data_IF_745986281223
#
_entry.id   IF_745986281223
#
_cell.length_a   1.000
_cell.length_b   1.000
_cell.length_c   1.000
_cell.angle_alpha   90.00
_cell.angle_beta   90.00
_cell.angle_gamma   90.00
#
_symmetry.space_group_name_H-M   'P 1'
#
loop_
_entity.id
_entity.type
_entity.pdbx_description
1 polymer ?
#
# COMPACT_ATOMS: atom_id res chain seq x y z
N UNK A 1 -2.06 -35.31 -72.50
CA UNK A 1 -0.58 -35.10 -71.79
C UNK A 1 -1.99 -34.86 -70.15
N UNK A 2 -1.87 -35.35 -68.64
CA UNK A 2 -0.55 -34.92 -67.76
C UNK A 2 -0.77 -33.75 -67.11
N UNK A 3 -1.32 -33.27 -66.56
CA UNK A 3 -0.36 -33.52 -65.02
C UNK A 3 -1.64 -33.29 -63.71
N UNK A 4 -2.48 -34.00 -62.75
CA UNK A 4 -1.81 -34.64 -61.48
C UNK A 4 -2.74 -33.37 -60.50
N UNK A 5 -3.42 -33.79 -59.56
CA UNK A 5 -3.88 -33.55 -58.42
C UNK A 5 -2.43 -33.44 -57.67
N UNK A 6 -2.17 -32.71 -56.75
CA UNK A 6 -1.68 -32.82 -55.13
C UNK A 6 -2.39 -31.50 -54.44
N UNK A 7 -3.22 -31.61 -53.48
CA UNK A 7 -3.47 -31.13 -52.33
C UNK A 7 -2.47 -30.75 -51.34
N UNK A 8 -2.62 -29.82 -50.88
CA UNK A 8 -1.87 -29.81 -49.20
C UNK A 8 -2.60 -28.43 -48.47
N UNK A 9 -3.25 -28.61 -47.50
CA UNK A 9 -3.38 -27.98 -46.38
C UNK A 9 -2.96 -28.64 -45.28
N UNK A 10 -2.71 -28.45 -44.09
CA UNK A 10 -2.40 -26.82 -43.51
C UNK A 10 -1.24 -26.97 -42.33
N UNK A 11 0.12 -26.20 -42.04
CA UNK A 11 0.52 -26.19 -40.60
C UNK A 11 0.00 -24.92 -39.84
N UNK A 12 -0.62 -24.56 -39.12
CA UNK A 12 -0.90 -23.71 -38.20
C UNK A 12 -0.07 -24.06 -37.14
N UNK A 13 1.21 -23.69 -36.78
CA UNK A 13 1.29 -24.12 -35.67
C UNK A 13 1.02 -23.20 -34.66
N UNK A 14 -0.51 -23.78 -33.84
CA UNK A 14 -1.08 -23.50 -32.60
C UNK A 14 0.17 -23.82 -31.47
N UNK A 15 1.41 -22.57 -30.94
CA UNK A 15 1.37 -22.18 -30.18
C UNK A 15 0.71 -22.68 -29.27
N UNK A 16 0.49 -23.77 -28.15
CA UNK A 16 -0.23 -23.37 -26.77
C UNK A 16 1.21 -23.09 -26.36
N UNK A 17 0.83 -21.75 -25.77
CA UNK A 17 1.18 -21.20 -24.62
C UNK A 17 0.38 -21.94 -23.57
N UNK A 18 1.04 -22.38 -22.41
CA UNK A 18 0.43 -22.63 -21.26
C UNK A 18 0.04 -21.29 -20.99
N UNK A 19 -1.11 -21.01 -20.12
CA UNK A 19 -1.68 -20.04 -19.66
C UNK A 19 -1.20 -20.65 -18.27
N UNK A 20 -0.23 -20.17 -17.04
CA UNK A 20 0.63 -20.99 -16.35
C UNK A 20 -0.63 -19.69 -15.53
N UNK A 21 -1.73 -20.11 -14.94
CA UNK A 21 -2.78 -19.57 -14.01
C UNK A 21 -1.96 -19.33 -12.75
N UNK A 22 -1.38 -18.07 -12.61
CA UNK A 22 -0.86 -17.61 -11.49
C UNK A 22 -1.75 -16.91 -10.42
N UNK A 23 -2.94 -17.89 -10.35
CA UNK A 23 -4.26 -17.36 -9.52
C UNK A 23 -4.62 -18.10 -7.88
N UNK A 24 -3.70 -18.81 -7.57
CA UNK A 24 -4.16 -19.85 -6.97
C UNK A 24 -3.48 -19.32 -4.79
N UNK A 25 -2.02 -18.42 -5.27
CA UNK A 25 -1.33 -18.38 -3.57
C UNK A 25 -2.03 -17.21 -3.48
N UNK A 26 -2.92 -16.24 -3.89
CA UNK A 26 -3.04 -14.74 -2.76
C UNK A 26 -4.24 -14.83 -1.94
N UNK A 27 -5.25 -16.10 -3.00
CA UNK A 27 -6.36 -16.29 -1.74
C UNK A 27 -6.45 -17.11 -0.91
N UNK A 28 -5.55 -17.90 -0.11
CA UNK A 28 -5.56 -18.27 1.11
C UNK A 28 -5.14 -17.54 2.08
N UNK A 29 -4.15 -16.60 1.32
CA UNK A 29 -2.91 -15.90 2.15
C UNK A 29 -4.13 -14.74 2.83
N UNK A 30 -5.01 -14.07 1.56
CA UNK A 30 -5.62 -12.83 1.62
C UNK A 30 -6.86 -13.19 3.15
N UNK A 31 -7.11 -14.74 2.53
CA UNK A 31 -8.13 -15.18 3.75
C UNK A 31 -8.15 -14.90 5.00
N UNK A 32 -6.18 -15.62 5.51
CA UNK A 32 -5.91 -16.12 6.51
C UNK A 32 -5.68 -14.62 7.33
N UNK A 33 -5.46 -13.70 6.27
CA UNK A 33 -4.96 -12.06 7.01
C UNK A 33 -6.31 -11.68 7.70
N UNK A 34 -7.73 -11.93 6.54
CA UNK A 34 -8.71 -11.16 6.77
C UNK A 34 -9.75 -11.79 7.96
N UNK A 35 -9.16 -13.36 8.05
CA UNK A 35 -9.58 -14.35 9.25
C UNK A 35 -9.45 -13.33 10.84
N UNK A 36 -8.07 -13.31 10.62
CA UNK A 36 -7.26 -12.81 12.26
C UNK A 36 -8.20 -11.70 12.01
N UNK A 37 -7.55 -10.63 11.54
CA UNK A 37 -7.77 -9.63 11.48
C UNK A 37 -8.76 -8.69 9.89
N UNK A 38 -10.00 -9.15 10.60
CA UNK A 38 -11.29 -8.97 9.75
C UNK A 38 -11.28 -6.82 9.21
N UNK A 39 -10.91 -6.05 9.81
CA UNK A 39 -10.81 -5.15 10.00
C UNK A 39 -9.52 -4.30 9.72
N UNK A 40 -8.63 -5.15 9.23
CA UNK A 40 -6.79 -4.56 9.47
C UNK A 40 -6.65 -3.83 7.65
N UNK A 41 -7.43 -4.47 6.88
CA UNK A 41 -7.08 -4.20 5.36
C UNK A 41 -8.61 -4.13 4.62
N UNK A 42 -8.41 -2.50 4.22
CA UNK A 42 -9.30 -2.20 2.80
C UNK A 42 -9.12 -2.52 1.74
N UNK A 43 -8.03 -2.89 0.97
CA UNK A 43 -8.14 -3.97 -0.07
C UNK A 43 -7.53 -5.12 0.14
N UNK A 44 -7.35 -5.75 -1.30
CA UNK A 44 -6.03 -7.21 -1.13
C UNK A 44 -4.77 -6.53 -0.90
N UNK A 45 -4.17 -7.80 -0.61
CA UNK A 45 -2.46 -7.53 -0.31
C UNK A 45 -1.30 -7.77 -0.91
N UNK A 46 -2.28 -8.36 -2.05
CA UNK A 46 -1.32 -8.70 -3.25
C UNK A 46 0.26 -9.75 -2.62
N UNK A 47 0.07 -10.18 -1.78
CA UNK A 47 1.36 -11.08 -0.71
C UNK A 47 2.28 -9.77 -0.54
N UNK A 48 2.30 -8.81 -0.13
CA UNK A 48 3.10 -8.11 0.27
C UNK A 48 2.86 -7.70 1.51
N UNK A 49 1.80 -7.99 2.66
CA UNK A 49 1.51 -8.18 3.59
C UNK A 49 1.51 -9.50 5.13
N UNK A 50 1.57 -9.71 6.27
CA UNK A 50 2.07 -10.57 6.51
C UNK A 50 0.68 -10.40 8.29
N UNK A 51 0.75 -11.62 8.45
CA UNK A 51 -0.28 -11.55 9.89
C UNK A 51 0.72 -10.99 11.35
N UNK A 52 1.87 -10.57 11.18
CA UNK A 52 2.50 -9.78 11.70
C UNK A 52 2.21 -7.79 11.62
N UNK A 53 2.49 -7.52 10.45
CA UNK A 53 2.16 -6.33 10.04
C UNK A 53 0.58 -5.64 10.44
N UNK A 54 -0.29 -6.66 10.18
CA UNK A 54 -1.64 -6.54 10.59
C UNK A 54 -2.13 -6.39 12.07
N UNK A 55 -0.86 -7.28 13.05
CA UNK A 55 -0.89 -7.39 14.64
C UNK A 55 -0.21 -5.80 14.88
N UNK A 56 0.64 -5.84 14.44
CA UNK A 56 1.29 -4.09 14.68
C UNK A 56 0.25 -2.91 14.64
N UNK A 57 -0.63 -2.98 13.84
CA UNK A 57 -1.84 -2.17 13.96
C UNK A 57 -3.05 -2.23 14.94
N UNK A 58 -3.04 -3.53 15.47
CA UNK A 58 -4.38 -4.28 16.17
C UNK A 58 -4.01 -4.23 17.96
N UNK A 59 -2.66 -3.70 18.28
CA UNK A 59 -1.94 -3.76 19.08
C UNK A 59 -2.27 -2.41 19.78
N UNK A 60 -1.94 -1.11 18.90
CA UNK A 60 -2.23 -0.01 19.28
C UNK A 60 -3.20 0.19 20.02
N UNK A 61 -4.25 -0.09 19.24
CA UNK A 61 -6.18 0.33 19.08
C UNK A 61 -6.49 -0.93 18.48
N UNK A 62 -7.66 -1.24 19.45
CA UNK A 62 -8.74 -2.11 18.90
C UNK A 62 -9.14 -1.94 17.03
N UNK A 63 -9.20 -3.16 16.52
CA UNK A 63 -9.89 -2.66 14.83
C UNK A 63 -10.79 -2.61 15.02
N UNK A 64 -11.56 -1.61 14.43
CA UNK A 64 -13.12 -1.11 14.00
C UNK A 64 -13.11 -1.03 12.54
N UNK A 65 -14.48 -1.58 12.25
CA UNK A 65 -15.14 -1.54 10.97
C UNK A 65 -14.35 0.00 10.15
N UNK A 66 -13.73 0.02 8.69
CA UNK A 66 -13.62 1.15 8.33
C UNK A 66 -14.84 1.87 7.39
N UNK A 67 -15.06 3.47 8.67
CA UNK A 67 -16.24 4.16 8.11
C UNK A 67 -15.58 5.13 6.97
N UNK A 68 -16.14 4.89 5.76
CA UNK A 68 -15.69 6.02 4.87
C UNK A 68 -15.91 7.50 5.19
N UNK A 69 -15.20 8.81 5.46
CA UNK A 69 -15.74 9.65 5.82
C UNK A 69 -15.35 9.77 7.51
N UNK A 70 -15.50 8.93 8.27
CA UNK A 70 -15.31 9.38 9.59
C UNK A 70 -13.83 9.33 10.05
N UNK A 71 -13.59 10.13 11.08
CA UNK A 71 -11.92 10.00 11.74
C UNK A 71 -11.98 8.83 11.84
N UNK A 72 -10.62 8.03 12.01
CA UNK A 72 -10.37 7.17 12.47
C UNK A 72 -9.12 6.75 13.33
N UNK A 73 -9.08 6.70 14.53
CA UNK A 73 -7.42 6.80 15.01
C UNK A 73 -6.89 5.69 14.64
N UNK A 74 -7.70 4.30 14.59
CA UNK A 74 -7.43 2.73 13.93
C UNK A 74 -6.24 2.77 12.56
N UNK A 75 -5.04 2.15 12.44
CA UNK A 75 -4.24 2.63 11.22
C UNK A 75 -4.89 1.36 10.33
N UNK A 76 -4.89 1.45 8.92
CA UNK A 76 -5.34 0.42 8.75
C UNK A 76 -4.66 0.24 7.07
N UNK A 77 -4.18 -0.91 6.51
CA UNK A 77 -3.52 -1.58 5.78
C UNK A 77 -4.72 -1.39 4.33
N UNK A 78 -3.65 -0.83 3.29
CA UNK A 78 -4.29 -0.50 2.01
C UNK A 78 -2.81 -0.64 0.71
N UNK A 79 -3.34 -1.25 -0.43
CA UNK A 79 -2.36 -1.78 -1.41
C UNK A 79 -2.54 -0.99 -3.14
N UNK A 80 -2.09 -0.90 -3.28
CA UNK A 80 -1.85 -0.34 -4.86
C UNK A 80 -0.61 -0.72 -5.65
N UNK A 81 -0.85 -1.28 -6.59
CA UNK A 81 0.15 -1.08 -7.73
C UNK A 81 1.40 0.06 -7.24
N UNK A 82 2.75 0.10 -7.50
CA UNK A 82 3.63 0.85 -6.98
C UNK A 82 3.56 1.77 -8.35
N UNK A 83 3.44 1.64 -9.57
CA UNK A 83 2.99 3.00 -10.71
C UNK A 83 2.36 3.89 -10.01
N UNK A 84 1.37 3.55 -9.12
CA UNK A 84 0.47 4.36 -8.91
C UNK A 84 0.42 5.21 -7.58
N UNK A 85 1.90 4.96 -7.02
CA UNK A 85 2.28 5.49 -6.10
C UNK A 85 3.19 6.62 -6.07
N UNK A 86 2.84 8.28 -5.13
CA UNK A 86 3.57 9.01 -5.45
C UNK A 86 4.54 9.51 -4.12
N UNK A 87 5.57 9.55 -3.62
CA UNK A 87 6.04 10.20 -2.69
C UNK A 87 6.85 11.47 -2.86
N UNK A 88 6.17 12.26 -2.13
CA UNK A 88 6.59 14.18 -1.87
C UNK A 88 7.49 14.44 -1.09
N UNK A 89 8.17 15.15 -0.67
CA UNK A 89 8.17 16.46 0.43
C UNK A 89 7.68 17.48 -0.04
N UNK A 90 6.57 18.02 0.66
CA UNK A 90 6.02 19.35 0.12
C UNK A 90 7.17 20.34 1.41
N UNK A 91 7.44 21.19 0.70
CA UNK A 91 8.04 22.20 1.34
C UNK A 91 7.10 23.27 2.16
N UNK A 92 6.99 23.58 3.24
CA UNK A 92 6.01 24.78 4.02
C UNK A 92 6.25 25.34 3.74
N UNK A 93 7.44 25.97 3.62
CA UNK A 93 7.77 27.62 3.86
C UNK A 93 7.77 27.71 4.99
N UNK A 94 7.78 27.40 5.90
CA UNK A 94 7.61 27.74 7.48
C UNK A 94 8.59 27.38 7.73
N UNK A 95 9.92 28.53 8.60
CA UNK A 95 11.14 28.07 9.02
C UNK A 95 10.51 27.94 10.45
N UNK A 96 11.75 26.91 11.32
CA UNK A 96 11.58 26.89 12.64
C UNK A 96 13.23 27.10 13.28
N UNK A 97 13.72 27.13 14.40
CA UNK A 97 15.15 26.81 14.76
C UNK A 97 16.38 26.89 13.91
N UNK A 98 16.19 24.89 13.11
CA UNK A 98 16.95 24.83 12.58
C UNK A 98 16.30 24.89 10.91
N UNK A 99 15.70 25.45 10.51
CA UNK A 99 15.60 25.99 8.93
C UNK A 99 13.47 26.09 8.48
N UNK A 100 14.25 25.27 7.25
CA UNK A 100 12.99 25.59 6.82
C UNK A 100 11.99 23.81 7.15
N UNK A 101 10.87 23.54 7.02
CA UNK A 101 10.49 22.41 7.20
C UNK A 101 9.91 21.85 5.84
N UNK A 102 9.50 20.44 5.85
CA UNK A 102 9.13 19.59 4.74
C UNK A 102 7.85 18.98 5.86
N UNK A 103 7.21 18.87 4.86
CA UNK A 103 6.12 17.33 5.47
C UNK A 103 6.02 16.46 4.14
N UNK A 104 6.24 15.22 4.84
CA UNK A 104 6.03 13.78 3.83
C UNK A 104 4.87 13.50 3.30
N UNK A 105 4.24 13.43 1.74
CA UNK A 105 3.14 13.19 1.41
C UNK A 105 3.06 12.02 0.00
N UNK A 106 2.13 11.22 0.50
CA UNK A 106 2.16 9.80 -0.45
C UNK A 106 1.23 9.99 -1.30
N UNK A 107 1.31 10.41 -2.45
CA UNK A 107 -0.11 10.06 -2.81
C UNK A 107 -0.34 8.31 -3.02
N UNK A 108 -1.74 7.91 -3.88
CA UNK A 108 -2.19 6.77 -4.12
C UNK A 108 -3.22 6.87 -4.86
N UNK A 109 -3.20 6.14 -6.22
CA UNK A 109 -4.80 5.38 -7.17
C UNK A 109 -5.09 4.56 -6.92
N UNK A 110 -6.31 4.38 -6.90
CA UNK A 110 -7.01 3.16 -7.36
C UNK A 110 -7.96 3.95 -8.88
N UNK A 111 -8.56 3.35 -9.58
CA UNK A 111 -9.17 3.52 -10.41
C UNK A 111 -10.39 4.26 -10.39
N UNK A 112 -10.87 4.61 -9.15
CA UNK A 112 -11.70 5.80 -8.95
C UNK A 112 -11.54 7.10 -7.39
N UNK A 113 -10.48 6.08 -6.64
CA UNK A 113 -10.54 6.82 -5.60
C UNK A 113 -8.45 7.59 -5.43
N UNK A 114 -8.33 8.88 -4.89
CA UNK A 114 -7.05 9.30 -5.25
C UNK A 114 -7.15 9.47 -3.39
N UNK A 115 -6.06 9.01 -2.87
CA UNK A 115 -5.70 8.92 -1.43
C UNK A 115 -4.69 10.01 -1.60
N UNK A 116 -5.10 10.83 -0.47
CA UNK A 116 -3.14 11.51 0.22
C UNK A 116 -2.84 11.02 1.28
N UNK A 117 -1.60 10.75 1.81
CA UNK A 117 -0.85 10.34 3.40
C UNK A 117 -0.65 11.08 3.69
N UNK A 118 -0.59 12.01 4.12
CA UNK A 118 -0.14 12.91 5.17
C UNK A 118 1.27 12.78 6.76
N UNK A 119 2.74 13.04 6.45
CA UNK A 119 2.81 12.58 7.90
C UNK A 119 2.20 13.60 9.00
N UNK A 120 2.25 12.83 10.02
CA UNK A 120 1.31 14.19 11.32
C UNK A 120 1.94 14.99 11.78
N UNK A 121 3.26 14.97 11.35
CA UNK A 121 4.40 16.37 12.23
C UNK A 121 5.49 16.54 10.80
N UNK A 122 5.46 18.35 10.58
CA UNK A 122 6.43 18.38 9.92
C UNK A 122 7.95 17.85 9.83
N UNK A 123 8.95 17.72 9.54
CA UNK A 123 10.32 17.30 9.89
C UNK A 123 11.01 18.16 8.86
N UNK A 124 12.56 18.24 9.64
CA UNK A 124 13.30 18.96 8.86
C UNK A 124 13.31 18.98 7.52
N UNK A 125 13.76 20.21 6.47
CA UNK A 125 13.39 19.79 5.54
C UNK A 125 14.25 19.09 4.51
N UNK A 126 15.68 18.71 4.99
CA UNK A 126 16.32 17.69 4.96
C UNK A 126 15.92 16.10 5.08
N UNK A 127 15.74 16.01 5.97
CA UNK A 127 15.36 14.38 6.76
C UNK A 127 13.81 14.51 6.11
N UNK A 128 12.81 15.46 5.46
CA UNK A 128 11.78 15.02 5.05
C UNK A 128 12.62 14.37 2.79
N UNK A 129 13.22 15.29 2.65
CA UNK A 129 13.68 14.84 1.44
C UNK A 129 14.60 13.21 1.44
N UNK A 130 15.45 13.03 2.16
CA UNK A 130 15.89 11.70 2.87
C UNK A 130 14.75 10.92 2.80
N UNK A 131 13.95 10.71 3.45
CA UNK A 131 12.63 9.88 3.83
C UNK A 131 12.16 9.51 2.42
N UNK A 132 12.11 10.58 1.80
CA UNK A 132 11.18 10.10 0.45
C UNK A 132 11.69 10.10 -0.50
N UNK A 133 13.36 9.90 -0.74
CA UNK A 133 13.89 9.11 -1.61
C UNK A 133 14.26 7.73 -1.07
N UNK A 134 14.06 7.29 0.21
CA UNK A 134 14.02 6.16 0.58
C UNK A 134 12.99 5.50 0.27
N UNK A 135 11.66 6.27 0.60
CA UNK A 135 10.35 5.65 -0.02
C UNK A 135 10.45 5.33 -1.05
N UNK A 136 10.57 6.42 -2.24
CA UNK A 136 10.90 5.77 -4.00
C UNK A 136 12.11 4.68 -4.39
N UNK A 137 12.96 4.51 -3.40
CA UNK A 137 13.90 3.71 -3.78
C UNK A 137 13.01 1.82 -3.14
N UNK A 138 12.16 2.16 -2.17
CA UNK A 138 11.63 0.55 -1.60
C UNK A 138 10.44 0.47 -2.46
N UNK A 139 9.73 1.34 -3.12
CA UNK A 139 8.65 1.17 -4.28
C UNK A 139 8.96 0.69 -5.30
N UNK A 140 10.36 1.36 -5.67
CA UNK A 140 10.80 1.52 -6.96
C UNK A 140 11.32 -0.47 -7.78
N UNK A 141 10.79 -0.66 -8.57
CA UNK A 141 10.74 -1.85 -9.45
C UNK A 141 10.43 -3.07 -8.21
N UNK A 142 9.32 -2.88 -7.46
CA UNK A 142 8.04 -3.84 -7.05
C UNK A 142 7.04 -3.73 -7.53
N UNK A 143 5.70 -4.35 -7.64
CA UNK A 143 4.39 -4.20 -8.44
C UNK A 143 3.93 -3.64 -7.56
N UNK A 144 3.66 -4.17 -6.15
CA UNK A 144 2.68 -3.67 -5.44
C UNK A 144 3.34 -2.81 -4.29
N UNK A 145 2.83 -1.94 -3.26
CA UNK A 145 3.09 -1.71 -1.85
C UNK A 145 2.16 -1.16 -1.12
N UNK A 146 2.58 -0.93 -0.20
CA UNK A 146 0.90 -1.02 0.96
C UNK A 146 1.08 0.06 2.13
N UNK A 147 0.39 0.46 2.12
CA UNK A 147 0.32 2.13 2.90
C UNK A 147 -0.36 1.67 4.55
N UNK A 148 0.28 2.07 5.45
CA UNK A 148 -0.52 1.66 6.06
C UNK A 148 -0.64 3.57 7.16
N UNK A 149 -2.41 3.83 7.59
CA UNK A 149 -2.76 5.08 7.59
C UNK A 149 -3.73 5.13 8.33
N UNK A 150 -3.96 6.10 9.19
CA UNK A 150 -5.40 6.27 9.98
C UNK A 150 -5.72 7.91 9.26
N UNK A 151 -7.28 7.64 8.94
CA UNK A 151 -8.04 8.52 8.06
C UNK A 151 -8.54 9.06 9.01
N UNK A 152 -8.63 10.22 8.18
CA UNK A 152 -8.74 11.74 8.90
C UNK A 152 -10.57 11.99 8.50
N UNK A 153 -10.62 12.57 7.14
CA UNK A 153 -12.15 13.32 6.98
C UNK A 153 -12.34 13.14 5.38
N UNK A 154 -13.94 13.41 5.36
CA UNK A 154 -14.89 13.27 4.53
C UNK A 154 -14.22 13.07 2.88
N UNK A 155 -14.38 12.42 2.41
CA UNK A 155 -14.72 12.03 0.79
C UNK A 155 -15.86 13.03 0.02
N UNK A 156 -14.30 13.67 -0.77
CA UNK A 156 -14.66 14.58 -1.51
C UNK A 156 -14.25 14.73 -3.08
N UNK A 157 -14.52 15.32 -3.86
CA UNK A 157 -14.28 15.31 -5.23
C UNK A 157 -13.13 16.28 -5.39
N UNK A 158 -12.14 15.37 -5.69
CA UNK A 158 -10.98 16.39 -6.28
C UNK A 158 -11.38 17.29 -7.87
N UNK A 159 -10.37 18.02 -7.91
CA UNK A 159 -10.83 19.27 -9.38
C UNK A 159 -11.06 18.20 -10.46
N UNK A 160 -10.28 16.80 -10.38
CA UNK A 160 -10.90 15.97 -11.82
C UNK A 160 -12.13 15.09 -11.55
N UNK A 161 -12.84 15.42 -10.10
CA UNK A 161 -14.01 14.89 -10.23
C UNK A 161 -13.84 13.46 -9.75
N UNK A 162 -12.57 12.98 -8.99
CA UNK A 162 -12.82 11.67 -8.61
C UNK A 162 -13.04 11.89 -7.01
N UNK A 163 -13.19 10.99 -6.41
CA UNK A 163 -13.47 10.95 -5.10
C UNK A 163 -12.10 10.46 -4.04
N UNK A 164 -11.70 11.56 -3.22
CA UNK A 164 -10.23 12.05 -2.44
C UNK A 164 -10.50 11.07 -1.11
N UNK A 165 -9.46 10.83 -0.63
CA UNK A 165 -9.42 10.29 0.78
C UNK A 165 -8.15 10.85 1.40
N UNK A 166 -8.48 11.11 2.32
CA UNK A 166 -7.13 11.82 3.59
C UNK A 166 -7.11 10.77 4.56
N UNK A 167 -5.36 10.55 4.17
CA UNK A 167 -5.16 9.95 5.83
C UNK A 167 -3.65 10.54 5.95
N UNK A 168 -3.74 9.97 7.68
CA UNK A 168 -1.92 10.22 8.31
C UNK A 168 -0.97 8.72 8.00
N UNK A 169 0.08 9.15 7.36
CA UNK A 169 0.57 8.34 6.99
C UNK A 169 1.45 8.06 8.20
N UNK A 170 1.81 6.08 8.16
CA UNK A 170 2.15 5.82 9.09
C UNK A 170 3.30 5.39 8.70
N UNK A 171 3.48 4.20 7.57
CA UNK A 171 4.19 3.45 7.26
C UNK A 171 4.23 2.53 5.80
N UNK A 172 5.51 2.24 5.09
CA UNK A 172 5.08 2.01 3.62
C UNK A 172 5.66 0.21 3.50
N UNK A 173 5.22 -0.63 2.95
CA UNK A 173 5.74 -1.40 2.68
C UNK A 173 5.69 -2.48 1.34
N UNK A 174 6.91 -3.01 1.14
CA UNK A 174 6.63 -3.72 -0.59
C UNK A 174 7.26 -5.16 0.41
N UNK A 175 7.53 -6.37 -0.72
CA UNK A 175 8.00 -7.43 -1.06
C UNK A 175 9.46 -7.12 -0.40
N UNK A 176 10.22 -5.98 -0.73
CA UNK A 176 11.92 -5.34 -0.10
C UNK A 176 11.76 -5.19 1.06
N UNK A 177 10.94 -4.64 2.05
CA UNK A 177 11.17 -4.05 2.98
C UNK A 177 9.85 -3.28 3.98
N UNK A 178 10.31 -2.32 4.69
CA UNK A 178 9.23 -1.64 5.25
C UNK A 178 9.74 -0.46 6.09
N UNK A 179 9.22 0.51 5.98
CA UNK A 179 9.73 2.22 6.26
C UNK A 179 8.84 3.11 6.69
N UNK A 180 8.94 3.28 7.95
CA UNK A 180 8.25 4.63 8.57
C UNK A 180 8.22 4.45 10.38
N UNK A 181 7.07 4.82 10.90
CA UNK A 181 7.14 4.03 12.39
C UNK A 181 6.61 2.62 12.50
N UNK A 182 7.54 1.69 13.05
CA UNK A 182 7.59 0.93 13.44
C UNK A 182 7.49 -0.14 12.41
N UNK A 183 8.34 -1.07 11.83
CA UNK A 183 8.57 -1.82 10.47
C UNK A 183 8.46 -3.36 11.23
N UNK A 184 9.07 -3.70 12.25
CA UNK A 184 9.09 -4.92 12.79
C UNK A 184 8.59 -5.43 14.09
N UNK A 185 7.60 -6.27 14.08
CA UNK A 185 7.11 -6.73 15.41
C UNK A 185 7.70 -7.51 16.06
N UNK A 186 8.34 -6.86 16.98
CA UNK A 186 9.71 -6.92 18.38
C UNK A 186 8.47 -8.24 19.34
N UNK A 187 9.52 -8.30 20.09
CA UNK A 187 8.84 -8.90 21.82
C UNK A 187 8.47 -7.59 21.95
N UNK A 188 9.62 -6.72 22.55
CA UNK A 188 9.02 -5.20 23.21
C UNK A 188 7.62 -4.78 22.70
N UNK A 189 7.33 -4.93 21.56
CA UNK A 189 5.98 -4.36 20.84
C UNK A 189 4.89 -5.32 21.81
N UNK A 190 5.25 -6.24 21.75
CA UNK A 190 4.48 -7.36 21.91
C UNK A 190 3.74 -7.43 23.76
N UNK A 191 4.82 -7.09 24.26
CA UNK A 191 4.66 -6.81 25.78
C UNK A 191 4.15 -5.41 26.19
N UNK A 192 4.73 -4.57 25.15
CA UNK A 192 3.91 -3.13 25.90
C UNK A 192 2.66 -3.02 24.99
N UNK A 193 2.55 -3.39 24.17
CA UNK A 193 1.55 -2.84 23.34
C UNK A 193 0.30 -4.06 22.95
N UNK A 194 0.53 -4.92 23.02
CA UNK A 194 -0.59 -6.43 22.87
C UNK A 194 -0.09 -7.28 23.88
N UNK A 195 -0.18 -7.31 25.29
CA UNK A 195 -0.01 -8.16 25.54
C UNK A 195 -0.81 -9.68 25.68
N UNK A 196 -2.22 -9.42 25.08
CA UNK A 196 -3.28 -10.12 24.99
C UNK A 196 -3.30 -11.26 23.97
N UNK A 197 -2.04 -10.85 22.56
CA UNK A 197 -2.55 -10.89 21.62
C UNK A 197 -1.96 -12.06 21.33
N UNK A 198 -2.08 -13.58 21.32
CA UNK A 198 -1.49 -14.67 21.71
C UNK A 198 -1.14 -15.33 19.75
#
# INVERSE_FOLDING_TARGET
>A
MRKILIGTLPLFLSFWIPIIAYGGVTSEHLAKLKSKYPHGLLSDDYGVLTVKDLALNACHIKPEPFVPGAFTPYEYWICFESKNILAICEDQHFSNEDGHVGRVQVEAHDHQIAYQFIAARPWAIRDCIDFVKTLKNLVRGTSHACISASYIDKEKKNQRGQMERIGIFNRIKTDKGCEGKECVFTEKIRQEYCPDLK
#
